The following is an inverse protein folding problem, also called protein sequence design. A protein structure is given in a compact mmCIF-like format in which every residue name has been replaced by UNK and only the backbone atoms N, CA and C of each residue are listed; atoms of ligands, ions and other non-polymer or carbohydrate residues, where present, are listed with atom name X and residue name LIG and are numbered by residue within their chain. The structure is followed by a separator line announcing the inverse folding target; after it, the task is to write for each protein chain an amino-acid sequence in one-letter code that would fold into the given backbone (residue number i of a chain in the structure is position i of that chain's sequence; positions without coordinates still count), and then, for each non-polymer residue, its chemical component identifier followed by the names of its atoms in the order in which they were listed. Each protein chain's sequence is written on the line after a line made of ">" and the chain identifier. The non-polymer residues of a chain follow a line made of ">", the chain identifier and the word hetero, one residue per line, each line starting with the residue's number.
data_IF_008605885126
#
_entry.id   IF_008605885126
#
_cell.length_a   1.000
_cell.length_b   1.000
_cell.length_c   1.000
_cell.angle_alpha   90.00
_cell.angle_beta   90.00
_cell.angle_gamma   90.00
#
_symmetry.space_group_name_H-M   'P 1'
#
loop_
_entity.id
_entity.type
_entity.pdbx_description
1 polymer ?
#
# COMPACT_ATOMS: atom_id res chain seq x y z
N UNK A 1 9.25 21.84 9.59
CA UNK A 1 9.92 21.78 8.73
C UNK A 1 9.95 21.31 7.19
N UNK A 2 10.43 22.48 6.29
CA UNK A 2 10.10 22.47 4.54
C UNK A 2 11.20 21.02 4.58
N UNK A 3 11.90 20.97 4.71
CA UNK A 3 13.24 19.75 4.91
C UNK A 3 12.90 17.74 5.61
N UNK A 4 11.81 18.18 6.12
CA UNK A 4 11.14 17.12 6.44
C UNK A 4 9.91 16.55 5.54
N UNK A 5 9.30 17.10 4.84
CA UNK A 5 8.44 16.92 3.93
C UNK A 5 9.26 16.73 2.12
N UNK A 6 10.01 17.66 2.00
CA UNK A 6 11.38 16.68 1.03
C UNK A 6 11.58 15.67 1.40
N UNK A 7 12.37 15.02 2.27
CA UNK A 7 12.62 13.85 2.85
C UNK A 7 11.48 12.69 2.90
N UNK A 8 10.09 13.20 2.99
CA UNK A 8 9.05 12.28 2.92
C UNK A 8 8.71 12.04 1.44
N UNK A 9 8.80 12.79 0.23
CA UNK A 9 8.86 12.85 -0.94
C UNK A 9 9.15 12.54 -1.84
N UNK A 10 10.82 11.56 -1.22
CA UNK A 10 11.71 11.02 -1.66
C UNK A 10 11.35 9.50 -1.48
N UNK A 11 10.85 9.36 -1.07
CA UNK A 11 10.01 7.89 -0.47
C UNK A 11 9.11 7.53 -1.35
N UNK A 12 8.37 8.59 -2.48
CA UNK A 12 7.58 8.22 -3.52
C UNK A 12 8.11 7.55 -4.54
N UNK A 13 9.12 7.38 -4.96
CA UNK A 13 10.14 6.88 -6.21
C UNK A 13 10.35 5.36 -6.09
N UNK A 14 10.17 4.82 -4.72
CA UNK A 14 10.56 3.35 -4.54
C UNK A 14 9.24 2.79 -4.30
N UNK A 15 8.47 3.64 -4.17
CA UNK A 15 6.89 2.98 -4.04
C UNK A 15 6.22 2.50 -5.13
N UNK A 16 6.56 3.57 -6.17
CA UNK A 16 6.31 3.53 -7.97
C UNK A 16 7.63 2.83 -8.01
N UNK A 17 8.30 2.68 -7.51
CA UNK A 17 9.17 1.02 -8.50
C UNK A 17 8.60 -0.09 -8.39
N UNK A 18 8.26 -0.28 -6.49
CA UNK A 18 7.28 -1.49 -6.43
C UNK A 18 6.18 -1.99 -6.54
N UNK A 19 5.13 -1.06 -6.85
CA UNK A 19 4.19 -0.68 -7.92
C UNK A 19 4.08 -1.20 -8.98
N UNK A 20 5.67 -0.67 -9.85
CA UNK A 20 5.90 -1.41 -11.33
C UNK A 20 5.53 -2.61 -11.38
N UNK A 21 6.76 -3.15 -10.80
CA UNK A 21 7.48 -4.43 -10.65
C UNK A 21 6.07 -5.89 -9.77
N UNK A 22 5.87 -5.19 -8.39
CA UNK A 22 5.47 -5.73 -7.37
C UNK A 22 3.37 -5.58 -7.77
N UNK A 23 2.98 -4.35 -7.61
CA UNK A 23 1.66 -3.88 -7.89
C UNK A 23 0.89 -3.75 -9.11
N UNK A 24 1.32 -4.63 -10.50
CA UNK A 24 0.38 -4.83 -11.50
C UNK A 24 0.78 -3.59 -12.63
N UNK A 25 1.25 -2.59 -12.00
CA UNK A 25 1.71 -1.30 -12.62
C UNK A 25 2.15 -1.20 -14.06
N UNK A 26 3.22 -2.21 -13.85
CA UNK A 26 4.26 -2.72 -15.10
C UNK A 26 3.44 -3.43 -16.19
N UNK A 27 2.09 -4.03 -15.90
CA UNK A 27 1.52 -5.15 -16.34
C UNK A 27 0.01 -4.65 -16.58
N UNK A 28 -0.21 -3.97 -17.90
CA UNK A 28 -1.24 -3.33 -18.25
C UNK A 28 -1.78 -3.91 -19.20
N UNK A 29 -3.05 -4.76 -19.03
CA UNK A 29 -3.99 -5.90 -20.11
C UNK A 29 -4.96 -4.62 -20.58
N UNK A 30 -5.48 -3.54 -20.62
CA UNK A 30 -5.81 -2.46 -20.99
C UNK A 30 -5.41 -1.87 -22.20
N UNK A 31 -6.40 -2.01 -23.14
CA UNK A 31 -5.99 -1.42 -24.49
C UNK A 31 -6.23 0.55 -24.60
N UNK A 32 -5.07 0.77 -25.16
CA UNK A 32 -4.72 2.27 -25.25
C UNK A 32 -4.75 2.87 -24.42
N UNK A 33 -4.68 4.36 -24.69
CA UNK A 33 -4.38 5.08 -23.40
C UNK A 33 -5.23 5.33 -22.15
N UNK A 34 -6.61 5.30 -22.82
CA UNK A 34 -7.64 5.01 -21.18
C UNK A 34 -7.57 4.29 -20.81
N UNK A 35 -7.06 2.49 -21.23
CA UNK A 35 -6.53 2.03 -20.40
C UNK A 35 -5.22 1.92 -19.35
N UNK A 36 -3.91 2.64 -20.11
CA UNK A 36 -3.27 2.88 -19.13
C UNK A 36 -3.59 3.41 -17.96
N UNK A 37 -4.31 4.70 -18.32
CA UNK A 37 -5.18 5.98 -17.59
C UNK A 37 -5.86 5.30 -16.12
N UNK A 38 -6.97 3.95 -16.51
CA UNK A 38 -7.47 3.11 -15.75
C UNK A 38 -6.25 2.22 -14.93
N UNK A 39 -5.47 1.73 -15.44
CA UNK A 39 -4.56 0.69 -14.81
C UNK A 39 -3.63 1.22 -13.52
N UNK A 40 -3.49 2.67 -14.05
CA UNK A 40 -2.66 3.20 -13.13
C UNK A 40 -3.60 3.47 -12.22
N UNK A 41 -5.13 4.00 -11.66
CA UNK A 41 -5.78 4.27 -10.89
C UNK A 41 -6.14 3.27 -9.94
N UNK A 42 -6.43 2.04 -10.93
CA UNK A 42 -6.56 0.57 -10.27
C UNK A 42 -5.79 0.56 -9.52
N UNK A 43 -4.67 0.53 -10.00
CA UNK A 43 -3.47 -0.17 -9.27
C UNK A 43 -2.93 0.63 -7.90
N UNK A 44 -3.32 1.83 -7.92
CA UNK A 44 -3.50 2.74 -6.79
C UNK A 44 -4.37 2.74 -5.52
N UNK A 45 -5.54 2.49 -6.12
CA UNK A 45 -5.90 1.94 -5.69
C UNK A 45 -6.33 0.75 -4.74
N UNK A 46 -5.74 -0.31 -5.21
CA UNK A 46 -5.32 -1.69 -4.89
C UNK A 46 -3.79 -1.89 -4.10
N UNK A 47 -3.28 -0.49 -4.24
CA UNK A 47 -2.00 -0.35 -3.20
C UNK A 47 -2.68 -0.04 -1.77
N UNK A 48 -3.33 1.05 -1.98
CA UNK A 48 -4.30 1.09 -0.59
C UNK A 48 -4.76 0.31 0.10
N UNK A 49 -5.69 -0.17 -0.99
CA UNK A 49 -6.18 -1.07 0.30
C UNK A 49 -5.92 -2.44 0.50
N UNK A 50 -4.09 -2.67 0.04
CA UNK A 50 -3.72 -3.97 0.89
C UNK A 50 -2.97 -3.10 2.23
N UNK A 51 -2.94 -1.84 2.23
CA UNK A 51 -2.62 -0.91 3.40
C UNK A 51 -3.29 -0.76 4.47
N UNK A 52 -4.43 -0.78 4.38
CA UNK A 52 -5.87 -0.84 4.98
C UNK A 52 -5.60 -1.94 5.37
N UNK A 53 -5.85 -3.14 4.53
CA UNK A 53 -6.05 -4.61 5.49
C UNK A 53 -4.70 -4.78 5.88
N UNK A 54 -4.00 -4.34 5.50
CA UNK A 54 -2.40 -4.82 6.49
C UNK A 54 -3.23 -3.91 8.00
N UNK A 55 -3.24 -3.19 8.26
CA UNK A 55 -3.44 -2.38 8.97
C UNK A 55 -4.55 -2.72 10.39
N UNK A 56 -5.89 -2.94 9.34
CA UNK A 56 -6.70 -3.31 10.40
C UNK A 56 -6.20 -5.02 10.72
N UNK A 57 -5.49 -6.17 9.98
CA UNK A 57 -5.10 -7.32 10.36
C UNK A 57 -4.59 -6.93 11.68
N UNK A 58 -3.27 -6.22 11.05
CA UNK A 58 -2.80 -6.35 12.58
C UNK A 58 -2.87 -5.60 13.88
N UNK A 59 -4.09 -5.17 13.94
CA UNK A 59 -4.65 -4.12 14.51
C UNK A 59 -5.30 -5.60 15.08
N UNK A 60 -6.30 -6.18 14.46
CA UNK A 60 -6.99 -6.84 15.26
C UNK A 60 -6.80 -8.70 15.67
N UNK A 61 -5.34 -8.75 14.88
CA UNK A 61 -4.64 -10.23 15.91
C UNK A 61 -3.42 -9.41 16.74
N UNK A 62 -3.16 -8.41 17.05
CA UNK A 62 -2.79 -7.90 17.87
C UNK A 62 -3.43 -7.73 18.86
N UNK A 63 -4.79 -7.41 18.89
CA UNK A 63 -4.90 -7.41 20.08
C UNK A 63 -5.76 -8.42 20.64
N UNK A 64 -5.92 -9.35 19.93
CA UNK A 64 -6.50 -10.92 20.18
C UNK A 64 -5.22 -11.46 20.98
N UNK A 65 -3.90 -11.39 20.27
CA UNK A 65 -2.83 -12.00 21.16
C UNK A 65 -2.65 -11.03 22.66
N UNK A 66 -2.38 -9.92 22.46
CA UNK A 66 -2.83 -9.21 23.89
C UNK A 66 -3.41 -9.40 24.91
N UNK A 67 -4.81 -9.33 24.52
CA UNK A 67 -5.98 -9.94 25.40
C UNK A 67 -5.75 -11.35 25.70
N UNK A 68 -5.02 -12.65 24.98
CA UNK A 68 -5.01 -13.89 25.22
C UNK A 68 -3.63 -13.83 26.23
N UNK A 69 -2.66 -13.14 26.49
CA UNK A 69 -1.62 -13.19 27.08
C UNK A 69 -1.90 -12.11 28.63
N UNK A 70 -2.76 -11.29 28.45
CA UNK A 70 -3.18 -11.02 29.89
C UNK A 70 -4.26 -11.59 30.78
N UNK A 71 -4.74 -12.62 30.03
CA UNK A 71 -6.42 -13.58 30.45
C UNK A 71 -4.89 -14.89 30.76
N UNK A 72 -3.72 -14.71 30.64
CA UNK A 72 -3.01 -15.65 31.30
C UNK A 72 -1.93 -15.29 32.62
N UNK A 73 -1.63 -14.34 32.70
CA UNK A 73 -1.36 -13.64 33.92
C UNK A 73 -2.06 -13.74 35.01
#
# INVERSE_FOLDING_TARGET
>A
SLRRWLKRRSAIEPVIGHMKNDGRLGRNYLLGKEGDRMNAILCGAGHNMRKLLAAFLFFLFGWRVQKVLLART
#
